data_IF_427458625530
#
_entry.id   IF_427458625530
#
_cell.length_a   1.000
_cell.length_b   1.000
_cell.length_c   1.000
_cell.angle_alpha   90.00
_cell.angle_beta   90.00
_cell.angle_gamma   90.00
#
_symmetry.space_group_name_H-M   'P 1'
#
loop_
_entity.id
_entity.type
_entity.pdbx_description
1 polymer ?
#
# COMPACT_ATOMS: atom_id res chain seq x y z
N UNK A 1 60.91 7.43 3.79
CA UNK A 1 60.44 6.29 3.48
C UNK A 1 59.32 6.04 2.79
N UNK A 2 58.68 5.68 1.79
CA UNK A 2 58.16 6.05 0.35
C UNK A 2 56.84 5.19 0.78
N UNK A 3 55.85 5.55 1.40
CA UNK A 3 55.28 4.50 1.29
C UNK A 3 54.10 3.41 -0.13
N UNK A 4 54.67 2.51 0.15
CA UNK A 4 54.13 1.41 -0.10
C UNK A 4 52.98 0.83 0.17
N UNK A 5 52.16 1.67 -0.20
CA UNK A 5 50.87 1.00 0.10
C UNK A 5 50.39 -0.18 -0.38
N UNK A 6 50.48 -1.18 0.21
CA UNK A 6 50.10 -2.45 0.18
C UNK A 6 48.91 -2.19 -1.36
N UNK A 7 48.88 -2.86 -2.51
CA UNK A 7 47.65 -2.33 -3.34
C UNK A 7 46.44 -2.97 -3.05
N UNK A 8 46.70 -4.30 -2.04
CA UNK A 8 45.57 -4.62 -1.48
C UNK A 8 44.77 -3.89 -0.64
N UNK A 9 45.75 -3.24 0.12
CA UNK A 9 44.98 -2.52 1.29
C UNK A 9 44.09 -1.57 0.65
N UNK A 10 44.47 -0.68 0.21
CA UNK A 10 44.01 0.43 -1.03
C UNK A 10 42.63 -0.32 -1.81
N UNK A 11 42.45 -1.44 -2.62
CA UNK A 11 41.44 -1.94 -3.36
C UNK A 11 40.46 -2.32 -2.43
N UNK A 12 40.87 -2.76 -0.58
CA UNK A 12 39.66 -3.22 -0.07
C UNK A 12 39.40 -1.76 0.95
N UNK A 13 40.09 -0.56 1.08
CA UNK A 13 39.48 0.43 1.44
C UNK A 13 38.90 1.12 0.37
N UNK A 14 38.92 0.99 -1.03
CA UNK A 14 38.00 1.37 -2.36
C UNK A 14 36.70 0.49 -2.04
N UNK A 15 37.15 -0.67 -1.99
CA UNK A 15 35.79 -1.49 -1.76
C UNK A 15 34.88 -1.31 -0.64
N UNK A 16 35.18 -0.78 0.32
CA UNK A 16 34.37 -0.88 1.34
C UNK A 16 33.54 0.20 1.51
N UNK A 17 34.19 1.61 0.64
CA UNK A 17 33.48 2.53 0.79
C UNK A 17 32.49 2.38 -0.44
N UNK A 18 32.52 1.86 -1.58
CA UNK A 18 32.07 1.76 -2.53
C UNK A 18 30.46 0.77 -1.79
N UNK A 19 30.61 -0.03 -1.11
CA UNK A 19 29.93 -0.86 -0.51
C UNK A 19 29.02 -0.33 0.53
N UNK A 20 29.99 0.90 1.39
CA UNK A 20 28.95 1.68 1.82
C UNK A 20 28.08 2.23 1.34
N UNK A 21 28.75 3.59 0.40
CA UNK A 21 27.83 4.03 -0.43
C UNK A 21 26.92 3.18 -1.22
N UNK A 22 26.77 2.44 -2.12
CA UNK A 22 26.40 1.45 -2.48
C UNK A 22 24.91 0.93 -1.18
N UNK A 23 25.16 0.56 -0.09
CA UNK A 23 24.04 0.32 0.90
C UNK A 23 23.23 1.22 1.52
N UNK A 24 24.19 2.85 1.44
CA UNK A 24 23.11 3.99 1.95
C UNK A 24 22.53 3.91 0.58
N UNK A 25 22.69 4.60 -0.44
CA UNK A 25 21.86 4.61 -1.68
C UNK A 25 20.61 3.72 -1.69
N UNK A 26 20.95 2.20 -1.67
CA UNK A 26 19.64 0.87 -1.13
C UNK A 26 19.04 1.61 -0.43
N UNK A 27 19.57 1.43 0.85
CA UNK A 27 18.74 1.46 2.14
C UNK A 27 18.16 3.16 1.73
N UNK A 28 17.94 3.91 1.50
CA UNK A 28 17.62 5.29 0.87
C UNK A 28 16.28 5.55 0.08
N UNK A 29 17.06 4.44 -1.01
CA UNK A 29 16.38 4.47 -2.28
C UNK A 29 14.96 3.73 -2.63
N UNK A 30 15.16 2.46 -1.46
CA UNK A 30 14.28 1.45 -1.73
C UNK A 30 13.74 0.75 -0.45
N UNK A 31 14.33 1.50 0.44
CA UNK A 31 13.41 1.34 2.17
C UNK A 31 12.37 2.05 2.06
N UNK A 32 12.34 3.29 2.00
CA UNK A 32 11.98 4.39 2.39
C UNK A 32 10.78 3.99 1.27
N UNK A 33 10.91 4.09 0.11
CA UNK A 33 8.99 3.71 -0.57
C UNK A 33 8.95 2.68 -0.44
N UNK A 34 9.40 1.67 -0.13
CA UNK A 34 8.57 0.43 0.09
C UNK A 34 7.74 0.63 1.33
N UNK A 35 8.21 1.55 2.37
CA UNK A 35 7.51 1.41 3.53
C UNK A 35 6.53 2.78 3.09
N UNK A 36 6.67 3.38 2.85
CA UNK A 36 5.32 4.22 2.02
C UNK A 36 4.48 3.92 1.39
N UNK A 37 4.98 2.76 0.40
CA UNK A 37 4.05 2.00 0.15
C UNK A 37 2.75 1.32 0.95
N UNK A 38 3.50 0.69 1.60
CA UNK A 38 3.23 -0.55 2.65
C UNK A 38 2.09 0.15 3.78
N UNK A 39 2.73 1.62 4.39
CA UNK A 39 1.60 2.82 5.41
C UNK A 39 0.40 2.95 4.17
N UNK A 40 0.64 3.46 2.67
CA UNK A 40 -0.91 3.83 2.38
C UNK A 40 -1.19 2.57 2.47
N UNK A 41 -1.02 1.61 1.92
CA UNK A 41 -1.85 -0.22 1.76
C UNK A 41 -2.71 -0.17 2.87
N UNK A 42 -2.06 -0.12 3.99
CA UNK A 42 -2.61 -0.52 5.33
C UNK A 42 -3.65 0.97 5.67
N UNK A 43 -3.47 2.27 4.88
CA UNK A 43 -4.65 3.28 5.35
C UNK A 43 -5.90 2.95 4.73
N UNK A 44 -5.67 2.37 3.46
CA UNK A 44 -6.43 2.46 2.85
C UNK A 44 -7.46 1.27 3.27
N UNK A 45 -6.50 0.23 4.08
CA UNK A 45 -7.66 -0.87 4.43
C UNK A 45 -7.83 -0.55 5.89
N UNK A 46 -7.81 0.04 6.46
CA UNK A 46 -8.19 0.82 8.13
C UNK A 46 -8.86 1.91 7.67
N UNK A 47 -9.50 2.50 6.53
CA UNK A 47 -10.41 3.19 6.23
C UNK A 47 -11.26 2.53 5.37
N UNK A 48 -10.99 1.30 4.24
CA UNK A 48 -12.09 -0.26 4.27
C UNK A 48 -12.98 -0.68 5.35
N UNK A 49 -12.54 -0.95 6.25
CA UNK A 49 -12.70 -1.42 7.70
C UNK A 49 -13.40 -0.79 8.35
N UNK A 50 -13.82 0.63 8.44
CA UNK A 50 -14.02 1.91 9.00
C UNK A 50 -15.61 1.79 7.85
N UNK A 51 -15.58 2.34 6.93
CA UNK A 51 -16.32 2.40 6.06
C UNK A 51 -17.51 1.11 5.77
N UNK A 52 -17.19 -0.20 6.06
CA UNK A 52 -17.59 -0.95 6.39
C UNK A 52 -18.74 -1.13 7.44
N UNK A 53 -17.62 -1.22 8.62
CA UNK A 53 -18.85 -0.64 10.32
C UNK A 53 -19.80 0.34 9.87
N UNK A 54 -19.23 1.36 9.61
CA UNK A 54 -20.34 2.39 9.15
C UNK A 54 -21.72 2.28 8.31
N UNK A 55 -21.20 1.17 7.21
CA UNK A 55 -22.84 1.03 6.51
C UNK A 55 -23.42 0.27 7.85
N UNK A 56 -22.61 -0.72 8.62
CA UNK A 56 -23.50 -2.01 9.53
C UNK A 56 -24.62 -0.71 10.49
N UNK A 57 -23.88 0.11 11.29
CA UNK A 57 -24.45 1.28 11.74
C UNK A 57 -25.87 1.76 11.31
N UNK A 58 -24.96 2.49 10.03
CA UNK A 58 -26.37 3.12 9.55
C UNK A 58 -27.64 2.29 8.89
N UNK A 59 -27.39 1.72 8.82
CA UNK A 59 -28.66 0.32 9.17
C UNK A 59 -29.92 0.91 10.18
N UNK A 60 -28.96 0.91 11.50
CA UNK A 60 -29.73 1.03 12.84
C UNK A 60 -30.35 2.68 12.87
N UNK A 61 -28.87 3.67 12.29
CA UNK A 61 -29.69 4.99 12.45
C UNK A 61 -29.22 5.64 11.31
N UNK A 62 -30.09 6.27 10.36
CA UNK A 62 -30.13 6.67 9.07
C UNK A 62 -30.01 7.74 8.34
N UNK A 63 -30.35 8.90 9.67
CA UNK A 63 -30.67 10.57 9.39
C UNK A 63 -29.25 11.08 9.73
N UNK A 64 -28.38 11.00 10.29
CA UNK A 64 -27.21 11.92 10.60
C UNK A 64 -25.60 11.17 10.01
N UNK A 65 -25.85 9.70 9.82
CA UNK A 65 -24.21 9.51 9.69
C UNK A 65 -24.46 9.29 7.74
N UNK A 66 -25.39 9.57 6.73
CA UNK A 66 -24.96 10.11 5.23
C UNK A 66 -24.47 10.65 4.78
N UNK A 67 -23.73 11.73 5.67
CA UNK A 67 -22.51 12.13 4.64
C UNK A 67 -21.25 12.33 5.83
N UNK A 68 -21.31 11.63 6.76
CA UNK A 68 -20.11 11.06 7.24
C UNK A 68 -19.81 9.25 6.92
N UNK A 69 -20.58 9.21 5.91
CA UNK A 69 -20.65 8.16 5.03
C UNK A 69 -19.65 7.80 3.78
N UNK A 70 -20.18 9.38 3.05
CA UNK A 70 -19.52 9.90 2.38
C UNK A 70 -18.31 10.35 2.11
N UNK A 71 -17.84 10.87 3.51
CA UNK A 71 -16.77 11.75 3.66
C UNK A 71 -15.54 10.52 4.07
N UNK A 72 -16.10 9.33 4.51
CA UNK A 72 -15.12 8.10 4.71
C UNK A 72 -14.79 7.18 3.38
N UNK A 73 -15.71 7.66 2.36
CA UNK A 73 -15.40 7.13 1.25
C UNK A 73 -14.36 7.97 0.42
N UNK A 74 -14.57 9.30 0.16
CA UNK A 74 -14.04 10.54 -0.45
C UNK A 74 -12.48 10.18 0.07
N UNK A 75 -12.45 9.90 1.67
CA UNK A 75 -11.21 9.45 2.02
C UNK A 75 -10.56 8.13 1.85
N UNK A 76 -11.24 7.11 1.78
CA UNK A 76 -10.54 5.88 1.23
C UNK A 76 -10.28 6.19 -0.11
N UNK A 77 -10.67 6.30 -1.35
CA UNK A 77 -10.39 6.83 -2.61
C UNK A 77 -9.25 7.37 -2.41
N UNK A 78 -9.24 8.55 -2.18
CA UNK A 78 -7.96 9.35 -1.92
C UNK A 78 -6.52 8.27 -1.74
N UNK A 79 -6.94 7.24 -0.38
CA UNK A 79 -6.26 6.92 -0.09
C UNK A 79 -5.79 6.42 -1.41
N UNK A 80 -6.60 5.19 -2.25
CA UNK A 80 -6.22 4.43 -3.15
C UNK A 80 -5.38 5.17 -4.08
N UNK A 81 -5.93 6.79 -4.86
CA UNK A 81 -5.01 7.50 -5.31
C UNK A 81 -3.82 7.27 -5.07
N UNK A 82 -3.96 7.89 -3.82
CA UNK A 82 -2.30 8.33 -3.27
C UNK A 82 -1.33 6.66 -3.58
N UNK A 83 -2.14 6.32 -3.28
CA UNK A 83 -0.95 4.54 -3.61
C UNK A 83 -1.27 4.20 -4.78
N UNK A 84 -1.60 4.18 -5.77
CA UNK A 84 -1.71 4.34 -7.32
C UNK A 84 -0.57 5.05 -7.81
N UNK A 85 -0.40 6.74 -7.52
CA UNK A 85 0.17 7.72 -7.61
C UNK A 85 1.74 6.91 -6.48
N UNK A 86 1.71 6.46 -5.58
CA UNK A 86 3.02 6.00 -5.54
C UNK A 86 3.59 4.46 -6.15
N UNK A 87 2.70 3.52 -6.30
CA UNK A 87 3.40 2.46 -7.22
C UNK A 87 4.23 3.23 -8.50
N UNK A 88 3.06 4.20 -9.06
CA UNK A 88 3.59 4.51 -10.47
C UNK A 88 5.23 5.62 -10.21
N UNK A 89 5.12 6.73 -9.62
CA UNK A 89 6.10 7.20 -8.74
C UNK A 89 7.45 6.77 -8.37
N UNK A 90 6.98 6.31 -6.59
CA UNK A 90 8.24 6.07 -6.40
C UNK A 90 8.53 4.86 -6.29
N UNK A 91 8.06 4.05 -6.60
CA UNK A 91 8.30 2.56 -6.35
C UNK A 91 9.29 2.54 -7.35
N UNK A 92 10.44 1.57 -7.05
CA UNK A 92 11.78 1.13 -7.57
C UNK A 92 11.23 0.00 -8.88
N UNK A 93 11.53 0.10 -10.51
CA UNK A 93 10.73 -1.28 -11.36
C UNK A 93 10.74 -2.78 -10.71
N UNK A 94 12.19 -3.54 -10.46
CA UNK A 94 12.21 -4.24 -9.66
C UNK A 94 10.96 -4.47 -8.68
N UNK A 95 10.64 -3.66 -8.09
CA UNK A 95 9.92 -4.10 -7.01
C UNK A 95 8.40 -3.80 -7.58
N UNK A 96 7.84 -3.40 -8.45
CA UNK A 96 6.73 -3.27 -9.06
C UNK A 96 6.44 -4.71 -9.70
N UNK A 97 7.92 -5.08 -10.39
CA UNK A 97 7.71 -7.09 -11.16
C UNK A 97 7.69 -7.88 -10.00
N UNK A 98 8.10 -7.33 -8.69
CA UNK A 98 7.55 -8.54 -7.86
C UNK A 98 6.32 -8.37 -7.42
N UNK A 99 5.33 -6.88 -7.12
CA UNK A 99 4.30 -7.01 -6.86
C UNK A 99 3.37 -7.82 -7.95
N UNK A 100 3.74 -7.52 -9.57
CA UNK A 100 2.78 -8.07 -10.29
C UNK A 100 2.88 -9.77 -10.35
N UNK A 101 4.28 -9.59 -10.01
CA UNK A 101 4.62 -11.93 -9.67
C UNK A 101 3.67 -12.38 -8.47
N UNK A 102 3.10 -11.53 -7.71
CA UNK A 102 2.58 -11.21 -6.71
C UNK A 102 0.59 -11.37 -6.77
N UNK A 103 0.60 -10.55 -8.24
CA UNK A 103 -0.76 -9.99 -8.55
C UNK A 103 -1.24 -9.20 -8.04
N UNK A 104 -0.23 -8.40 -7.42
CA UNK A 104 -0.70 -6.73 -6.15
C UNK A 104 -0.85 -6.07 -7.78
N UNK A 105 -2.32 -5.47 -7.80
CA UNK A 105 -2.72 -4.54 -8.69
C UNK A 105 -3.58 -3.17 -8.28
N UNK A 106 -2.20 -2.10 -7.33
CA UNK A 106 -3.02 -1.54 -7.21
C UNK A 106 -4.07 0.11 -7.82
N UNK A 107 -3.85 -0.33 -9.19
CA UNK A 107 -4.59 0.35 -10.07
C UNK A 107 -5.82 -0.10 -10.21
N UNK A 108 -6.34 -1.21 -10.36
CA UNK A 108 -7.46 -2.04 -10.37
C UNK A 108 -7.87 -1.89 -8.90
N UNK A 109 -7.45 -1.80 -7.44
CA UNK A 109 -8.14 -2.08 -6.91
C UNK A 109 -8.83 -0.51 -6.35
N UNK A 110 -7.60 0.65 -7.15
CA UNK A 110 -8.51 1.78 -6.86
C UNK A 110 -9.82 2.08 -8.29
N UNK A 111 -9.75 1.28 -8.87
CA UNK A 111 -10.62 1.19 -9.99
C UNK A 111 -12.48 0.91 -9.26
N UNK A 112 -12.02 -0.41 -8.61
CA UNK A 112 -12.67 -0.66 -7.89
C UNK A 112 -13.31 0.08 -6.60
N UNK A 113 -12.87 0.82 -6.22
CA UNK A 113 -13.64 1.53 -5.45
C UNK A 113 -13.65 2.54 -6.03
N UNK A 114 -13.63 3.35 -7.26
CA UNK A 114 -14.38 4.42 -8.22
C UNK A 114 -15.89 4.09 -8.03
N UNK A 115 -16.19 2.70 -8.33
CA UNK A 115 -17.77 2.39 -8.17
C UNK A 115 -18.55 1.95 -7.12
N UNK A 116 -17.91 1.87 -5.51
CA UNK A 116 -18.75 1.84 -4.40
C UNK A 116 -19.71 3.05 -4.37
N UNK A 117 -19.36 4.40 -4.40
CA UNK A 117 -20.36 5.38 -4.34
C UNK A 117 -22.03 5.30 -5.22
N UNK A 118 -21.88 4.59 -6.10
CA UNK A 118 -23.03 4.36 -7.05
C UNK A 118 -23.94 2.74 -6.51
N UNK A 119 -22.85 2.16 -5.89
CA UNK A 119 -23.63 0.84 -5.28
C UNK A 119 -24.64 1.23 -4.00
N UNK A 120 -25.51 0.69 -3.58
CA UNK A 120 -26.52 1.09 -2.53
C UNK A 120 -26.70 -0.34 -1.98
N UNK A 121 -26.52 -1.36 -2.47
CA UNK A 121 -26.65 -2.90 -2.24
C UNK A 121 -25.23 -2.89 -1.32
N UNK A 122 -25.21 -3.36 -0.06
CA UNK A 122 -24.87 -4.31 1.52
C UNK A 122 -23.67 -5.27 0.16
N UNK A 123 -24.13 -5.80 -0.32
CA UNK A 123 -23.40 -7.27 -0.45
C UNK A 123 -23.21 -7.39 -1.38
N UNK A 124 -22.87 -6.14 -2.36
CA UNK A 124 -22.51 -5.83 -3.94
C UNK A 124 -21.24 -4.91 -3.23
N UNK A 125 -21.37 -3.85 -2.18
CA UNK A 125 -20.48 -3.13 -1.38
C UNK A 125 -19.00 -4.14 -1.14
N UNK A 126 -19.43 -4.79 0.14
CA UNK A 126 -18.66 -5.94 0.60
C UNK A 126 -17.85 -6.67 -0.63
N UNK A 127 -18.34 -7.26 -1.41
CA UNK A 127 -18.00 -8.03 -2.50
C UNK A 127 -16.82 -7.59 -2.84
N UNK A 128 -16.83 -6.54 -3.59
CA UNK A 128 -16.13 -5.42 -4.05
C UNK A 128 -14.98 -5.06 -3.25
N UNK A 129 -15.57 -4.68 -2.35
CA UNK A 129 -14.30 -4.36 -1.06
C UNK A 129 -13.54 -5.44 -0.54
N UNK A 130 -14.04 -6.74 -0.80
CA UNK A 130 -13.18 -7.63 -0.62
C UNK A 130 -12.15 -8.08 -1.93
N UNK A 131 -12.48 -8.05 -2.83
CA UNK A 131 -11.93 -7.90 -4.49
C UNK A 131 -11.40 -7.24 -4.62
N UNK A 132 -11.29 -5.73 -3.82
CA UNK A 132 -9.85 -4.76 -4.03
C UNK A 132 -8.98 -5.39 -2.67
N UNK A 133 -9.53 -5.94 -1.55
CA UNK A 133 -8.46 -6.33 -0.83
C UNK A 133 -7.81 -7.20 -1.38
N UNK A 134 -8.37 -8.73 -2.21
CA UNK A 134 -7.55 -8.94 -2.57
C UNK A 134 -6.79 -9.10 -3.83
N UNK A 135 -7.04 -8.07 -4.56
CA UNK A 135 -6.12 -7.40 -5.57
C UNK A 135 -4.76 -6.52 -5.39
N UNK A 136 -4.99 -6.46 -3.70
CA UNK A 136 -3.52 -5.89 -2.98
C UNK A 136 -3.19 -6.89 -2.20
N UNK A 137 -3.54 -7.84 -2.36
CA UNK A 137 -3.22 -8.89 -1.05
C UNK A 137 -2.97 -9.02 -0.26
N UNK A 138 -4.17 -7.55 0.75
CA UNK A 138 -5.12 -7.63 2.03
C UNK A 138 -4.85 -8.86 1.98
N UNK A 139 -4.59 -9.51 3.35
CA UNK A 139 -4.85 -10.78 4.12
C UNK A 139 -6.10 -10.04 5.16
N UNK A 140 -7.21 -10.60 4.64
CA UNK A 140 -8.61 -10.46 4.58
C UNK A 140 -9.18 -10.28 6.17
N UNK A 141 -8.49 -9.50 7.28
CA UNK A 141 -8.60 -9.82 8.78
C UNK A 141 -10.25 -9.65 8.63
N UNK A 142 -11.34 -10.84 8.18
CA UNK A 142 -12.55 -11.44 8.26
C UNK A 142 -12.47 -12.41 8.42
N UNK A 143 -12.06 -13.30 9.25
CA UNK A 143 -12.05 -14.71 9.37
C UNK A 143 -11.19 -15.19 10.82
N UNK A 144 -11.34 -14.97 12.13
CA UNK A 144 -10.95 -15.58 12.88
C UNK A 144 -12.30 -15.07 13.97
N UNK A 145 -13.14 -15.87 13.03
CA UNK A 145 -14.16 -17.26 13.96
C UNK A 145 -13.55 -18.32 13.79
N UNK A 146 -13.04 -18.61 14.74
CA UNK A 146 -12.50 -19.89 14.91
C UNK A 146 -12.52 -20.59 16.06
N UNK A 147 -14.14 -21.09 16.53
CA UNK A 147 -14.23 -22.23 17.51
C UNK A 147 -14.38 -22.22 19.06
#
# INVERSE_FOLDING_TARGET
MLFSLDSSLLIAAGASFVAGVLGYIIARFWIKPIVRYNIAKRKLDHHLGVYLNMIDDLAQTPKKQAGIIQETLRTARKHGMDLVSCYSSDLPYWYRLLLESRQESPTEASGLLTNLSKMRDRQQIETRIAEARNKLNLKSDHGKKTT
#
